data_IF_852516131803
#
_entry.id   IF_852516131803
#
_cell.length_a   1.000
_cell.length_b   1.000
_cell.length_c   1.000
_cell.angle_alpha   90.00
_cell.angle_beta   90.00
_cell.angle_gamma   90.00
#
_symmetry.space_group_name_H-M   'P 1'
#
loop_
_entity.id
_entity.type
_entity.pdbx_description
1 polymer ?
#
# COMPACT_ATOMS: atom_id res chain seq x y z
N UNK A 1 -18.45 13.40 -18.21
CA UNK A 1 -16.58 13.26 -17.44
C UNK A 1 -16.16 12.18 -18.84
N UNK A 2 -16.98 11.11 -19.05
CA UNK A 2 -16.44 9.89 -19.95
C UNK A 2 -16.32 10.17 -21.27
N UNK A 3 -17.18 11.39 -21.74
CA UNK A 3 -17.09 12.05 -23.26
C UNK A 3 -15.97 12.78 -23.27
N UNK A 4 -15.46 13.57 -22.11
CA UNK A 4 -14.60 14.34 -22.60
C UNK A 4 -13.48 13.50 -23.08
N UNK A 5 -13.04 12.77 -21.85
CA UNK A 5 -11.84 11.48 -21.75
C UNK A 5 -11.61 11.20 -23.37
N UNK A 6 -12.49 10.48 -23.94
CA UNK A 6 -12.67 9.80 -25.04
C UNK A 6 -12.46 10.66 -26.27
N UNK A 7 -12.66 11.96 -25.99
CA UNK A 7 -12.04 12.85 -27.21
C UNK A 7 -10.52 13.57 -26.90
N UNK A 8 -10.09 13.21 -25.66
CA UNK A 8 -8.50 13.66 -25.37
C UNK A 8 -7.83 12.43 -26.16
N UNK A 9 -8.38 11.14 -25.50
CA UNK A 9 -7.33 10.29 -26.28
C UNK A 9 -7.26 9.88 -27.78
N UNK A 10 -8.73 10.24 -28.38
CA UNK A 10 -8.89 10.45 -29.51
C UNK A 10 -7.67 11.38 -30.41
N UNK A 11 -7.60 12.01 -29.76
CA UNK A 11 -6.42 13.09 -29.94
C UNK A 11 -4.94 12.59 -29.97
N UNK A 12 -4.85 11.42 -29.41
CA UNK A 12 -3.30 10.89 -29.91
C UNK A 12 -2.69 10.53 -28.27
N UNK A 13 -3.22 11.60 -27.03
CA UNK A 13 -2.83 11.69 -25.92
C UNK A 13 -3.25 9.68 -24.93
N UNK A 14 -1.66 9.62 -24.76
CA UNK A 14 -1.38 8.05 -24.29
C UNK A 14 -1.42 8.28 -22.61
N UNK A 15 -1.65 9.40 -21.88
CA UNK A 15 -1.63 9.26 -20.69
C UNK A 15 -2.89 10.38 -19.86
N UNK A 16 -3.85 10.03 -19.54
CA UNK A 16 -5.16 10.77 -18.56
C UNK A 16 -4.91 10.09 -17.71
N UNK A 17 -5.35 11.43 -16.62
CA UNK A 17 -5.77 11.62 -15.16
C UNK A 17 -7.13 11.97 -14.35
N UNK A 18 -8.12 11.32 -14.13
CA UNK A 18 -9.36 11.63 -14.06
C UNK A 18 -9.56 11.65 -12.35
N UNK A 19 -9.71 12.92 -11.95
CA UNK A 19 -10.60 13.49 -10.87
C UNK A 19 -11.58 12.56 -10.49
N UNK A 20 -12.24 11.28 -9.73
CA UNK A 20 -13.77 11.03 -9.41
C UNK A 20 -13.90 11.12 -7.87
N UNK A 21 -14.82 12.50 -7.27
CA UNK A 21 -15.24 12.87 -6.40
C UNK A 21 -16.25 11.82 -5.26
N UNK A 22 -17.07 11.24 -6.25
CA UNK A 22 -18.03 10.15 -5.54
C UNK A 22 -17.24 8.76 -5.48
N UNK A 23 -16.52 8.54 -4.51
CA UNK A 23 -16.60 7.00 -3.83
C UNK A 23 -16.78 6.17 -4.92
N UNK A 24 -18.42 5.98 -4.79
CA UNK A 24 -19.32 4.80 -5.17
C UNK A 24 -18.98 4.32 -6.52
N UNK A 25 -18.42 5.71 -7.92
CA UNK A 25 -17.65 5.56 -8.75
C UNK A 25 -16.58 5.58 -9.51
N UNK A 26 -15.92 4.96 -8.33
CA UNK A 26 -14.28 5.03 -8.21
C UNK A 26 -14.40 3.61 -9.58
N UNK A 27 -14.89 2.48 -8.80
CA UNK A 27 -14.92 1.08 -9.56
C UNK A 27 -15.15 1.28 -10.70
N UNK A 28 -16.62 1.85 -10.91
CA UNK A 28 -17.10 1.99 -12.52
C UNK A 28 -15.61 2.90 -13.51
N UNK A 29 -15.10 4.08 -13.07
CA UNK A 29 -14.30 4.68 -13.79
C UNK A 29 -13.22 3.62 -13.83
N UNK A 30 -12.69 3.02 -13.08
CA UNK A 30 -11.45 2.09 -13.31
C UNK A 30 -11.83 0.68 -14.40
N UNK A 31 -13.18 0.54 -14.14
CA UNK A 31 -13.69 -0.27 -15.47
C UNK A 31 -13.69 0.31 -16.67
N UNK A 32 -13.72 1.41 -16.88
CA UNK A 32 -13.99 2.19 -18.75
C UNK A 32 -12.63 2.36 -18.81
N UNK A 33 -11.51 2.26 -18.04
CA UNK A 33 -9.98 2.39 -18.49
C UNK A 33 -9.71 3.53 -19.09
N UNK A 34 -10.31 5.07 -18.28
CA UNK A 34 -10.29 6.04 -18.94
C UNK A 34 -9.00 6.64 -17.90
N UNK A 35 -8.35 5.98 -17.85
CA UNK A 35 -6.84 6.28 -17.23
C UNK A 35 -6.42 6.24 -16.02
N UNK A 36 -5.58 6.74 -15.32
CA UNK A 36 -5.43 7.04 -13.81
C UNK A 36 -6.35 7.79 -13.00
N UNK A 37 -7.15 6.84 -12.08
CA UNK A 37 -8.53 7.76 -11.37
C UNK A 37 -7.73 8.13 -9.83
N UNK A 38 -8.36 9.63 -9.79
CA UNK A 38 -7.42 9.63 -8.72
C UNK A 38 -8.94 10.48 -7.57
N UNK A 39 -8.80 9.91 -6.57
CA UNK A 39 -9.50 10.43 -5.46
C UNK A 39 -9.18 11.29 -4.47
N UNK A 40 -9.12 12.75 -4.38
CA UNK A 40 -8.73 13.50 -3.28
C UNK A 40 -9.36 12.84 -1.53
N UNK A 41 -10.38 12.41 -1.53
CA UNK A 41 -11.05 12.28 -0.19
C UNK A 41 -10.14 10.73 0.09
N UNK A 42 -10.15 9.99 -0.75
CA UNK A 42 -9.03 8.57 -0.43
C UNK A 42 -7.40 9.09 -0.09
N UNK A 43 -6.87 10.02 -0.85
CA UNK A 43 -5.45 10.46 -0.71
C UNK A 43 -5.72 10.83 0.64
N UNK A 44 -6.56 11.90 0.99
CA UNK A 44 -6.45 13.13 2.53
C UNK A 44 -7.10 12.03 3.35
N UNK A 45 -7.23 10.58 3.32
CA UNK A 45 -7.60 9.73 4.06
C UNK A 45 -6.54 9.21 4.71
N UNK A 46 -6.08 8.52 3.82
CA UNK A 46 -4.81 7.60 3.71
C UNK A 46 -3.54 8.18 4.38
N UNK A 47 -3.22 9.52 4.08
CA UNK A 47 -2.67 10.31 4.80
C UNK A 47 -3.04 10.45 6.16
N UNK A 48 -4.00 10.99 6.41
CA UNK A 48 -4.52 11.09 7.95
C UNK A 48 -3.98 9.53 8.61
N UNK A 49 -4.48 8.30 7.96
CA UNK A 49 -4.12 7.23 8.65
C UNK A 49 -2.72 7.11 9.02
N UNK A 50 -2.09 7.13 7.90
CA UNK A 50 -0.62 7.59 8.27
C UNK A 50 0.11 8.02 9.37
N UNK A 51 -0.84 9.49 9.43
CA UNK A 51 -0.15 10.32 11.06
C UNK A 51 -0.76 9.53 11.96
N UNK A 52 -1.67 9.18 11.90
CA UNK A 52 -2.19 8.05 13.58
C UNK A 52 -1.70 6.84 13.62
N UNK A 53 -0.48 6.42 12.87
CA UNK A 53 0.27 5.02 13.28
C UNK A 53 1.45 5.80 14.01
N UNK A 54 1.80 4.77 15.04
CA UNK A 54 2.81 5.33 15.64
C UNK A 54 4.35 4.61 15.50
N UNK A 55 4.17 3.72 14.39
CA UNK A 55 5.54 3.55 13.71
C UNK A 55 6.18 4.39 12.86
N UNK A 56 7.20 4.13 12.39
CA UNK A 56 7.76 4.76 11.33
C UNK A 56 7.12 4.09 10.09
N UNK A 57 5.99 4.19 9.79
CA UNK A 57 5.38 3.83 8.12
C UNK A 57 5.76 5.17 7.36
N UNK A 58 6.50 5.21 5.95
CA UNK A 58 6.38 5.77 5.37
C UNK A 58 5.83 6.47 4.21
N UNK A 59 4.64 5.27 3.87
CA UNK A 59 3.61 5.22 3.02
C UNK A 59 2.24 4.46 3.39
N UNK A 60 1.45 4.59 3.62
CA UNK A 60 0.42 3.86 3.18
C UNK A 60 -0.95 4.13 2.37
N UNK A 61 -1.56 2.77 1.20
CA UNK A 61 -2.18 2.72 0.10
C UNK A 61 -3.23 1.97 0.55
N UNK A 62 -4.55 2.26 0.19
CA UNK A 62 -6.08 1.47 0.35
C UNK A 62 -6.20 1.31 -1.01
N UNK A 63 -6.11 0.12 -1.35
CA UNK A 63 -6.31 -0.58 -2.44
C UNK A 63 -8.02 -0.97 -2.25
N UNK A 64 -8.14 -0.11 -3.50
CA UNK A 64 -10.09 0.32 -3.35
C UNK A 64 -10.69 -0.97 -4.00
N UNK A 65 -9.52 -1.35 -4.82
CA UNK A 65 -10.28 -3.03 -5.57
C UNK A 65 -10.71 -4.64 -4.71
N UNK A 66 -9.20 -4.78 -3.73
CA UNK A 66 -9.20 -5.70 -3.00
C UNK A 66 -9.65 -5.76 -1.54
N UNK A 67 -9.71 -4.53 -1.41
CA UNK A 67 -10.25 -4.29 0.16
C UNK A 67 -9.24 -4.73 1.16
N UNK A 68 -7.78 -4.07 0.23
CA UNK A 68 -6.49 -3.83 0.83
C UNK A 68 -5.81 -3.10 1.22
N UNK A 69 -4.60 -3.33 2.43
CA UNK A 69 -4.15 -2.02 2.39
C UNK A 69 -2.64 -2.29 2.13
N UNK A 70 -2.18 -1.27 1.87
CA UNK A 70 -0.38 -1.81 1.73
C UNK A 70 0.23 -0.70 2.45
N UNK A 71 1.48 -0.72 3.36
CA UNK A 71 1.77 -0.24 4.33
C UNK A 71 3.66 -0.42 4.11
N UNK A 72 4.35 0.71 3.74
CA UNK A 72 5.76 0.45 4.30
C UNK A 72 5.86 0.66 5.62
N UNK A 73 6.77 -0.09 5.93
CA UNK A 73 7.25 0.21 7.53
C UNK A 73 8.37 0.30 7.88
N UNK A 74 9.10 1.24 8.56
CA UNK A 74 11.05 1.36 8.96
C UNK A 74 11.19 0.08 10.13
N UNK A 75 11.47 -1.01 9.94
CA UNK A 75 11.84 -1.78 10.82
C UNK A 75 12.75 -1.26 11.64
N UNK A 76 12.80 -1.07 13.14
CA UNK A 76 13.22 -0.63 14.32
C UNK A 76 14.34 -1.57 14.59
N UNK A 77 15.37 -1.31 15.78
CA UNK A 77 16.09 -2.04 16.27
C UNK A 77 15.28 -2.68 17.37
N UNK A 78 15.96 -4.38 17.65
CA UNK A 78 14.93 -4.84 18.52
C UNK A 78 13.04 -5.03 18.52
N UNK A 79 13.32 -4.89 16.90
CA UNK A 79 11.61 -5.39 17.05
C UNK A 79 11.32 -6.81 16.62
N UNK A 80 10.07 -7.00 16.61
CA UNK A 80 9.71 -8.63 16.88
C UNK A 80 10.03 -9.29 15.48
N UNK A 81 9.84 -8.72 14.49
CA UNK A 81 10.06 -9.51 13.13
C UNK A 81 11.52 -9.72 12.77
N UNK A 82 12.36 -8.97 13.49
CA UNK A 82 13.75 -9.20 13.23
C UNK A 82 14.84 -10.80 14.38
N UNK A 83 13.50 -11.17 14.65
CA UNK A 83 14.22 -12.11 15.61
C UNK A 83 14.23 -13.37 15.23
N UNK A 84 13.61 -13.59 14.24
CA UNK A 84 13.08 -15.02 13.50
C UNK A 84 12.70 -14.72 11.52
N UNK A 85 12.69 -15.94 11.10
CA UNK A 85 12.57 -15.96 9.82
C UNK A 85 11.16 -15.73 9.78
N UNK A 86 10.83 -14.65 8.25
CA UNK A 86 9.30 -14.66 8.28
C UNK A 86 8.08 -15.67 8.51
N UNK A 87 8.65 -16.71 8.42
CA UNK A 87 7.80 -17.67 8.41
C UNK A 87 7.46 -18.29 10.02
N UNK A 88 7.92 -17.92 10.63
CA UNK A 88 8.28 -17.98 12.06
C UNK A 88 7.52 -16.75 13.07
N UNK A 89 7.33 -15.38 12.39
CA UNK A 89 7.29 -14.54 13.43
C UNK A 89 5.71 -14.12 13.48
N UNK A 90 4.66 -15.15 12.51
CA UNK A 90 3.40 -15.29 13.60
C UNK A 90 2.67 -14.16 13.13
N UNK A 91 2.64 -13.60 11.92
CA UNK A 91 1.80 -12.49 11.43
C UNK A 91 0.05 -13.16 11.34
N UNK A 92 -0.41 -11.98 11.49
CA UNK A 92 -2.01 -12.29 11.77
C UNK A 92 -2.26 -13.08 9.85
N UNK A 93 -3.34 -13.94 10.26
CA UNK A 93 -3.95 -14.46 8.81
C UNK A 93 -4.78 -12.81 7.91
N UNK A 94 -4.44 -13.17 7.06
CA UNK A 94 -4.86 -12.00 6.14
C UNK A 94 -3.68 -10.73 6.03
N UNK A 95 -2.34 -11.08 6.35
CA UNK A 95 -1.37 -10.24 6.38
C UNK A 95 -0.29 -11.29 5.14
N UNK A 96 0.80 -10.07 4.16
CA UNK A 96 1.61 -10.64 3.90
C UNK A 96 2.37 -9.77 3.55
N UNK A 97 3.91 -10.44 3.70
CA UNK A 97 5.17 -9.58 3.46
C UNK A 97 5.34 -9.58 1.95
N UNK A 98 5.56 -8.49 1.28
CA UNK A 98 5.55 -8.49 -0.76
C UNK A 98 7.33 -8.47 -0.77
N UNK A 99 7.69 -7.75 -0.37
CA UNK A 99 9.07 -7.85 -0.30
C UNK A 99 9.42 -6.26 0.82
N UNK A 100 10.89 -6.09 0.41
CA UNK A 100 11.64 -5.09 1.44
C UNK A 100 13.02 -4.71 0.64
N UNK A 101 13.28 -3.13 1.04
CA UNK A 101 14.02 -2.46 0.48
C UNK A 101 15.27 -2.76 1.88
N UNK A 102 16.67 -2.95 1.24
CA UNK A 102 17.78 -3.00 2.04
C UNK A 102 19.13 -2.21 1.40
N UNK A 103 19.58 -1.68 1.72
CA UNK A 103 20.65 -0.46 1.34
C UNK A 103 20.18 0.25 -0.10
N UNK A 104 19.03 0.28 -0.41
CA UNK A 104 18.60 1.13 -1.66
C UNK A 104 18.36 -0.19 -2.93
N UNK A 105 18.54 -1.44 -1.99
CA UNK A 105 17.84 -2.78 -3.16
C UNK A 105 17.24 -3.45 -2.38
N UNK A 106 16.01 -3.52 -3.37
CA UNK A 106 14.91 -4.41 -3.50
C UNK A 106 14.99 -5.60 -3.67
N UNK A 107 14.49 -6.14 -2.77
CA UNK A 107 14.30 -8.03 -2.03
C UNK A 107 13.09 -8.37 -2.41
N UNK A 108 12.58 -9.79 -2.69
CA UNK A 108 11.29 -10.46 -2.60
C UNK A 108 11.64 -11.19 -1.15
N UNK A 109 10.96 -10.96 -0.68
CA UNK A 109 10.62 -11.91 0.63
C UNK A 109 10.46 -13.17 0.44
N UNK A 110 10.65 -14.05 0.86
CA UNK A 110 10.67 -15.84 1.11
C UNK A 110 10.35 -15.84 2.87
N UNK A 111 9.48 -17.34 2.88
CA UNK A 111 9.09 -17.77 4.48
C UNK A 111 10.77 -17.53 4.98
N UNK A 112 11.37 -18.05 4.65
CA UNK A 112 13.03 -18.17 5.20
C UNK A 112 13.79 -16.79 5.30
N UNK A 113 13.26 -15.98 4.52
CA UNK A 113 14.27 -14.04 5.00
C UNK A 113 13.99 -13.56 6.26
N UNK A 114 15.17 -13.45 6.80
CA UNK A 114 15.31 -12.59 8.19
C UNK A 114 15.21 -10.89 7.61
N UNK A 115 14.07 -10.23 8.59
CA UNK A 115 14.24 -9.05 8.08
C UNK A 115 15.29 -8.64 9.46
N UNK A 116 15.98 -7.61 8.81
CA UNK A 116 16.81 -6.69 9.61
C UNK A 116 16.25 -5.37 10.03
N UNK A 117 16.93 -4.42 10.94
CA UNK A 117 16.95 -2.76 11.20
C UNK A 117 17.46 -2.40 10.60
N UNK A 118 16.13 -1.15 9.90
CA UNK A 118 16.96 -0.47 9.28
C UNK A 118 16.16 -0.77 7.70
N UNK A 119 15.12 -1.92 6.98
CA UNK A 119 15.27 -2.35 6.25
C UNK A 119 13.45 -1.78 5.90
N UNK A 120 12.87 -1.51 4.90
CA UNK A 120 12.03 -0.63 4.40
C UNK A 120 11.19 -1.62 4.22
N UNK A 121 9.81 -2.29 4.80
CA UNK A 121 9.04 -3.58 4.47
C UNK A 121 7.88 -3.07 4.20
N UNK A 122 7.67 -3.85 2.73
CA UNK A 122 6.46 -3.76 2.39
C UNK A 122 5.23 -4.78 2.47
N UNK A 123 4.44 -4.59 3.27
CA UNK A 123 3.18 -5.39 3.81
C UNK A 123 1.79 -5.03 3.19
N UNK A 124 1.41 -6.36 3.08
CA UNK A 124 0.07 -6.44 2.15
C UNK A 124 -0.85 -6.38 3.06
N UNK A 125 -2.27 -6.42 3.90
CA UNK A 125 -3.43 -6.72 4.52
C UNK A 125 -4.27 -6.32 4.18
N UNK A 126 -5.38 -6.78 4.76
CA UNK A 126 -6.93 -7.03 4.23
C UNK A 126 -7.09 -6.45 5.28
N UNK A 127 -8.19 -5.75 5.54
CA UNK A 127 -9.51 -4.49 5.98
C UNK A 127 -8.72 -4.15 7.17
N UNK A 128 -7.86 -2.98 7.34
CA UNK A 128 -7.75 -2.09 8.50
C UNK A 128 -6.68 -3.24 9.54
N UNK A 129 -6.04 -4.11 8.89
CA UNK A 129 -5.18 -4.31 10.11
C UNK A 129 -3.95 -3.93 10.41
N UNK A 130 -3.60 -2.92 9.43
CA UNK A 130 -2.19 -2.09 9.70
C UNK A 130 -1.79 -2.39 11.02
N UNK A 131 -2.67 -1.11 12.28
CA UNK A 131 -2.24 -1.41 13.07
C UNK A 131 -1.75 -2.49 14.15
N UNK A 132 -2.23 -3.78 13.81
CA UNK A 132 -2.22 -4.47 14.34
C UNK A 132 -0.57 -5.50 14.02
N UNK A 133 -0.50 -4.71 12.97
CA UNK A 133 1.21 -5.43 11.88
C UNK A 133 2.02 -4.30 12.46
N UNK A 134 2.06 -3.04 13.03
CA UNK A 134 3.04 -2.13 13.24
C UNK A 134 3.60 -2.88 14.33
N UNK A 135 3.09 -3.44 15.37
CA UNK A 135 3.43 -3.82 16.42
C UNK A 135 4.86 -4.85 16.57
N UNK A 136 4.80 -5.45 15.27
CA UNK A 136 6.12 -6.15 14.91
C UNK A 136 7.44 -5.41 14.16
N UNK A 137 6.92 -4.28 14.03
CA UNK A 137 8.45 -3.49 13.21
C UNK A 137 8.77 -2.63 14.33
N UNK A 138 8.03 -2.78 15.97
CA UNK A 138 8.15 -1.28 16.70
C UNK A 138 9.27 -1.86 17.60
#
# INVERSE_FOLDING_TARGET
LVGSEMCIRDRGITKTVAEVENIDYISMAESLDIGTVINKKMIAASHIYQMMLDADVSNVKCLTFANADVAEFTVKNGSRITKCAVKDAGLPKGATIGGLIRNGEGILVTGNTVIQPNDHVVVFCLGMMIKKIEKFFN
#
